data_IF_487357798601
#
_entry.id   IF_487357798601
#
_cell.length_a   1.000
_cell.length_b   1.000
_cell.length_c   1.000
_cell.angle_alpha   90.00
_cell.angle_beta   90.00
_cell.angle_gamma   90.00
#
_symmetry.space_group_name_H-M   'P 1'
#
loop_
_entity.id
_entity.type
_entity.pdbx_description
1 polymer ?
#
# COMPACT_ATOMS: atom_id res chain seq x y z
N UNK A 1 13.15 32.78 -19.91
CA UNK A 1 12.90 31.90 -20.05
C UNK A 1 13.08 30.72 -19.17
N UNK A 2 12.03 30.31 -18.02
CA UNK A 2 12.43 29.67 -16.87
C UNK A 2 11.66 28.40 -17.00
N UNK A 3 12.68 27.27 -17.37
CA UNK A 3 11.85 25.99 -17.64
C UNK A 3 11.17 25.55 -16.51
N UNK A 4 10.05 25.12 -16.43
CA UNK A 4 9.72 24.56 -14.86
C UNK A 4 9.99 22.94 -15.59
N UNK A 5 10.87 21.99 -15.18
CA UNK A 5 10.94 20.78 -14.80
C UNK A 5 8.87 20.61 -14.37
N UNK A 6 8.66 20.11 -15.36
CA UNK A 6 7.10 18.99 -15.09
C UNK A 6 7.63 17.97 -14.45
N UNK A 7 7.86 18.00 -12.89
CA UNK A 7 7.77 16.72 -12.71
C UNK A 7 6.70 15.63 -13.14
N UNK A 8 7.22 15.07 -14.00
CA UNK A 8 6.27 13.40 -14.35
C UNK A 8 6.17 12.82 -12.75
N UNK A 9 5.24 13.16 -12.31
CA UNK A 9 4.93 12.16 -10.60
C UNK A 9 4.33 11.20 -11.06
N UNK A 10 4.53 10.35 -11.46
CA UNK A 10 4.30 9.01 -12.19
C UNK A 10 3.83 8.84 -10.65
N UNK A 11 2.29 8.83 -10.78
CA UNK A 11 1.78 7.60 -9.96
C UNK A 11 1.65 6.05 -10.24
N UNK A 12 2.80 5.50 -9.89
CA UNK A 12 3.01 4.47 -10.02
C UNK A 12 1.82 3.52 -9.03
N UNK A 13 1.11 2.80 -9.81
CA UNK A 13 -0.04 2.26 -8.97
C UNK A 13 0.66 1.14 -8.11
N UNK A 14 0.75 2.01 -6.94
CA UNK A 14 1.47 0.98 -5.77
C UNK A 14 0.65 0.09 -5.63
N UNK A 15 0.13 -1.43 -5.64
CA UNK A 15 -0.36 -2.27 -5.10
C UNK A 15 -0.19 -2.28 -3.49
N UNK A 16 -1.06 -2.18 -2.93
CA UNK A 16 -0.89 -1.77 -1.33
C UNK A 16 -1.44 -2.97 -1.04
N UNK A 17 -0.81 -4.25 -0.44
CA UNK A 17 -0.85 -5.38 0.40
C UNK A 17 -1.80 -5.05 2.02
N UNK A 18 -2.37 -5.46 2.60
CA UNK A 18 -2.92 -5.08 4.31
C UNK A 18 -2.88 -6.64 4.63
N UNK A 19 -1.83 -7.01 5.75
CA UNK A 19 -2.05 -7.66 6.29
C UNK A 19 -2.85 -7.88 7.92
N UNK A 20 -3.33 -8.83 8.33
CA UNK A 20 -3.82 -9.09 9.28
C UNK A 20 -3.19 -10.46 10.07
N UNK A 21 -2.37 -10.10 11.38
CA UNK A 21 -1.56 -11.03 11.93
C UNK A 21 -2.16 -11.71 12.42
N UNK A 22 -2.14 -13.04 12.47
CA UNK A 22 -2.94 -14.62 12.73
C UNK A 22 -1.96 -14.90 14.25
N UNK A 23 -0.73 -14.84 14.31
CA UNK A 23 -0.30 -15.12 15.61
C UNK A 23 0.86 -13.32 16.06
N UNK A 24 1.36 -13.42 17.11
CA UNK A 24 2.67 -12.37 17.10
C UNK A 24 3.26 -12.95 16.59
N UNK A 25 3.72 -11.55 15.72
CA UNK A 25 5.04 -11.39 14.96
C UNK A 25 6.01 -10.02 15.00
N UNK A 26 7.56 -9.98 14.45
CA UNK A 26 7.48 -9.14 14.61
C UNK A 26 8.48 -8.57 12.90
N UNK A 27 7.44 -7.44 12.72
CA UNK A 27 7.99 -7.21 11.38
C UNK A 27 7.73 -5.78 11.21
N UNK A 28 9.01 -5.34 9.96
CA UNK A 28 9.25 -3.92 10.31
C UNK A 28 10.06 -3.17 11.25
N UNK A 29 10.39 -4.08 12.26
CA UNK A 29 10.82 -3.71 13.19
C UNK A 29 9.84 -3.35 14.83
N UNK A 30 8.39 -3.65 14.57
CA UNK A 30 7.19 -3.58 15.28
C UNK A 30 6.68 -5.12 15.73
N UNK A 31 6.62 -5.08 16.71
CA UNK A 31 5.80 -6.03 17.38
C UNK A 31 4.28 -6.22 16.64
N UNK A 32 3.73 -6.89 16.22
CA UNK A 32 2.31 -7.28 15.77
C UNK A 32 1.39 -8.49 16.35
N UNK A 33 0.42 -8.14 17.34
CA UNK A 33 -0.34 -9.17 18.10
C UNK A 33 -1.14 -9.84 17.02
N UNK A 34 -2.32 -11.20 17.33
CA UNK A 34 -3.20 -11.52 16.84
C UNK A 34 -4.14 -10.55 16.61
N UNK A 35 -4.72 -10.33 15.40
CA UNK A 35 -5.53 -8.87 14.75
C UNK A 35 -4.84 -8.10 14.41
N UNK A 36 -3.65 -7.71 14.73
CA UNK A 36 -3.62 -6.00 14.64
C UNK A 36 -3.74 -6.13 12.84
N UNK A 37 -3.39 -4.79 12.45
CA UNK A 37 -3.03 -4.85 10.65
C UNK A 37 -2.36 -3.82 10.38
N UNK A 38 -1.56 -4.04 9.58
CA UNK A 38 -0.50 -3.33 8.64
C UNK A 38 -0.20 -3.77 7.58
N UNK A 39 0.60 -2.92 7.46
CA UNK A 39 0.75 -2.58 5.96
C UNK A 39 2.22 -3.49 5.41
N UNK A 40 2.01 -4.61 3.91
CA UNK A 40 2.72 -5.60 3.34
C UNK A 40 3.19 -4.97 2.23
N UNK A 41 4.86 -4.95 1.80
CA UNK A 41 5.57 -4.70 0.83
C UNK A 41 5.12 -6.42 0.07
N UNK A 42 5.17 -6.26 -1.16
CA UNK A 42 4.82 -6.93 -2.51
C UNK A 42 5.84 -8.22 -2.49
N UNK A 43 7.46 -8.24 -2.21
CA UNK A 43 7.87 -9.28 -2.15
C UNK A 43 8.06 -9.81 -0.28
N UNK A 44 7.32 -9.36 0.59
CA UNK A 44 7.41 -10.02 1.49
C UNK A 44 5.94 -10.73 1.61
N UNK A 45 4.96 -10.55 1.08
CA UNK A 45 3.36 -10.93 0.96
C UNK A 45 3.64 -12.33 0.68
N UNK A 46 4.31 -13.57 0.23
CA UNK A 46 4.54 -15.07 0.48
C UNK A 46 4.80 -15.52 1.59
N UNK A 47 5.96 -14.75 2.04
CA UNK A 47 6.62 -15.09 3.31
C UNK A 47 5.48 -14.97 4.90
N UNK A 48 4.63 -13.40 4.25
CA UNK A 48 3.56 -13.79 5.80
C UNK A 48 2.16 -14.21 5.20
N UNK A 49 2.04 -14.54 4.27
CA UNK A 49 1.03 -15.74 4.08
C UNK A 49 0.65 -16.52 5.22
N UNK A 50 2.00 -17.31 5.57
CA UNK A 50 1.80 -18.46 6.64
C UNK A 50 1.66 -17.89 7.82
N UNK A 51 1.78 -16.42 8.14
CA UNK A 51 1.80 -15.78 9.61
C UNK A 51 0.70 -14.68 9.93
N UNK A 52 -0.12 -14.09 9.01
CA UNK A 52 -0.79 -12.66 8.65
C UNK A 52 -2.18 -13.61 7.35
N UNK A 53 -3.53 -12.89 7.65
CA UNK A 53 -4.34 -12.98 6.62
C UNK A 53 -3.29 -12.09 5.47
N UNK A 54 -3.75 -11.49 4.08
CA UNK A 54 -3.13 -11.17 3.14
C UNK A 54 -4.10 -10.57 2.57
N UNK A 55 -4.85 -9.23 2.53
CA UNK A 55 -5.75 -8.69 1.57
C UNK A 55 -5.01 -7.60 0.53
N UNK A 56 -5.22 -8.21 -0.89
CA UNK A 56 -4.96 -7.24 -1.71
C UNK A 56 -5.82 -5.69 -2.17
N UNK A 57 -5.22 -4.93 -1.61
CA UNK A 57 -5.97 -3.92 -2.17
C UNK A 57 -5.51 -2.72 -3.24
N UNK A 58 -6.47 -3.01 -4.55
CA UNK A 58 -6.34 -2.30 -5.03
C UNK A 58 -6.53 -0.76 -4.85
N UNK A 59 -6.12 0.26 -5.05
CA UNK A 59 -6.15 1.41 -4.48
C UNK A 59 -6.70 1.63 -6.11
N UNK A 60 -7.96 1.62 -6.15
CA UNK A 60 -8.75 1.74 -7.43
C UNK A 60 -8.32 3.25 -7.97
N UNK A 61 -7.71 4.01 -8.80
CA UNK A 61 -7.62 5.13 -9.01
C UNK A 61 -8.96 6.40 -8.43
N UNK A 62 -8.57 7.20 -7.32
CA UNK A 62 -9.54 8.35 -7.32
C UNK A 62 -8.48 9.11 -8.36
N UNK A 63 -8.37 9.15 -9.82
CA UNK A 63 -7.66 10.29 -10.32
C UNK A 63 -9.52 11.26 -10.61
N UNK A 64 -9.48 11.67 -10.53
CA UNK A 64 -10.42 13.26 -10.37
C UNK A 64 -11.36 13.37 -11.14
N UNK A 65 -12.52 13.66 -10.27
CA UNK A 65 -13.77 13.77 -10.49
C UNK A 65 -13.22 15.89 -10.10
N UNK A 66 -12.47 16.40 -11.26
CA UNK A 66 -13.03 18.03 -11.24
C UNK A 66 -12.25 18.78 -12.37
N UNK A 67 -12.88 19.33 -13.20
CA UNK A 67 -13.74 20.19 -13.21
C UNK A 67 -15.03 20.23 -14.24
N UNK A 68 -16.14 20.76 -13.30
CA UNK A 68 -17.30 21.66 -13.88
C UNK A 68 -16.76 22.63 -14.23
N UNK A 69 -16.64 23.16 -15.88
CA UNK A 69 -16.26 25.00 -16.21
C UNK A 69 -15.51 24.41 -17.54
N UNK A 70 -17.01 25.02 -18.82
CA UNK A 70 -17.53 26.31 -19.28
C UNK A 70 -17.89 26.05 -19.77
#
# INVERSE_FOLDING_TARGET
>A
MVAKRNENTGTVEEKQYKGTARQCIKYAGQFLNIGDKFDIAEKDVEELKQYADIEEIEEAEVQGEGQEGE
#
